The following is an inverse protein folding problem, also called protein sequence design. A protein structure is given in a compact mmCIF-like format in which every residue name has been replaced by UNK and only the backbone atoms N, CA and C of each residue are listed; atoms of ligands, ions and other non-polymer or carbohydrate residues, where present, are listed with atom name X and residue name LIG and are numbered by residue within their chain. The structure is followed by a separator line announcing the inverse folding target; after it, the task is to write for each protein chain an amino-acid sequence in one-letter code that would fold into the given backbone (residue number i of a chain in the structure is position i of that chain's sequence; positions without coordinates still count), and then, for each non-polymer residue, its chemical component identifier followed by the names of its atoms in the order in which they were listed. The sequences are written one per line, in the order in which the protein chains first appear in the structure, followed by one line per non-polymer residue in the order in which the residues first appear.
data_IF_144799368999
#
_entry.id   IF_144799368999
#
_cell.length_a   1.000
_cell.length_b   1.000
_cell.length_c   1.000
_cell.angle_alpha   90.00
_cell.angle_beta   90.00
_cell.angle_gamma   90.00
#
_symmetry.space_group_name_H-M   'P 1'
#
loop_
_entity.id
_entity.type
_entity.pdbx_description
1 polymer ?
#
# COMPACT_ATOMS: atom_id res chain seq x y z
N UNK A 1 -6.54 12.37 -20.91
CA UNK A 1 -5.53 12.20 -20.77
C UNK A 1 -5.33 12.08 -18.81
N UNK A 2 -4.96 11.46 -18.24
CA UNK A 2 -4.42 11.34 -16.81
C UNK A 2 -3.48 12.36 -16.42
N UNK A 3 -3.40 12.93 -15.44
CA UNK A 3 -2.49 13.55 -15.27
C UNK A 3 -1.32 12.75 -14.15
N UNK A 4 0.04 13.15 -14.01
CA UNK A 4 0.60 12.45 -13.24
C UNK A 4 0.55 12.74 -11.61
N UNK A 5 0.22 14.11 -11.41
CA UNK A 5 -0.57 14.44 -9.72
C UNK A 5 -1.68 13.40 -9.70
N UNK A 6 -2.55 13.29 -10.39
CA UNK A 6 -3.71 12.69 -10.46
C UNK A 6 -3.44 11.26 -9.73
N UNK A 7 -2.80 10.60 -10.38
CA UNK A 7 -1.90 9.77 -10.42
C UNK A 7 -1.19 9.68 -8.81
N UNK A 8 -1.15 10.31 -8.30
CA UNK A 8 0.20 10.73 -6.97
C UNK A 8 -0.59 10.35 -6.04
N UNK A 9 -1.97 10.89 -6.17
CA UNK A 9 -3.33 11.08 -5.20
C UNK A 9 -3.90 10.13 -4.71
N UNK A 10 -3.84 8.66 -6.10
CA UNK A 10 -4.79 7.75 -5.63
C UNK A 10 -3.98 6.55 -5.02
N UNK A 11 -5.05 5.73 -4.46
CA UNK A 11 -4.56 4.73 -3.76
C UNK A 11 -4.21 3.25 -4.61
N UNK A 12 -3.34 2.49 -3.95
CA UNK A 12 -3.17 1.41 -4.70
C UNK A 12 -4.80 0.38 -5.41
N UNK A 13 -5.76 0.60 -4.58
CA UNK A 13 -6.75 -0.08 -4.41
C UNK A 13 -7.35 1.03 -5.79
N UNK A 14 -7.64 2.34 -5.47
CA UNK A 14 -7.74 2.89 -6.48
C UNK A 14 -7.10 2.93 -8.32
N UNK A 15 -6.18 3.29 -7.90
CA UNK A 15 -5.17 2.68 -9.61
C UNK A 15 -5.74 1.26 -9.95
N UNK A 16 -5.69 0.43 -9.04
CA UNK A 16 -6.25 -1.22 -9.80
C UNK A 16 -7.72 -1.20 -10.58
N UNK A 17 -8.41 -0.08 -10.07
CA UNK A 17 -10.03 0.15 -10.24
C UNK A 17 -9.86 0.71 -11.77
N UNK A 18 -9.42 1.52 -11.63
CA UNK A 18 -9.55 2.34 -12.97
C UNK A 18 -8.75 1.65 -14.19
N UNK A 19 -7.50 0.78 -13.62
CA UNK A 19 -7.24 0.07 -14.59
C UNK A 19 -7.73 -1.00 -15.38
N UNK A 20 -8.58 -1.62 -14.37
CA UNK A 20 -9.75 -2.44 -14.55
C UNK A 20 -10.72 -1.75 -15.66
N UNK A 21 -11.40 -0.75 -15.51
CA UNK A 21 -12.28 0.35 -15.62
C UNK A 21 -11.97 0.59 -17.51
N UNK A 22 -10.23 1.09 -17.49
CA UNK A 22 -9.81 1.34 -18.99
C UNK A 22 -9.60 0.24 -19.84
N UNK A 23 -9.57 -0.90 -19.10
CA UNK A 23 -9.09 -2.40 -19.53
C UNK A 23 -9.92 -2.53 -20.39
N UNK A 24 -11.33 -2.73 -19.61
CA UNK A 24 -12.65 -2.78 -19.94
C UNK A 24 -13.50 -2.54 -21.31
N UNK A 25 -13.29 -0.77 -21.20
CA UNK A 25 -13.68 0.08 -22.14
C UNK A 25 -13.10 0.06 -23.62
N UNK A 26 -11.42 0.28 -23.68
CA UNK A 26 -10.61 -0.70 -24.53
C UNK A 26 -11.34 -1.91 -25.03
N UNK A 27 -11.59 -3.15 -24.29
CA UNK A 27 -12.17 -4.13 -25.12
C UNK A 27 -13.54 -3.57 -25.91
N UNK A 28 -14.63 -2.64 -25.09
CA UNK A 28 -15.62 -2.13 -25.78
C UNK A 28 -15.21 -1.92 -27.06
N UNK A 29 -14.45 -0.26 -26.73
CA UNK A 29 -14.08 0.09 -27.89
C UNK A 29 -13.59 -0.57 -29.33
N UNK A 30 -12.53 -1.96 -29.17
CA UNK A 30 -12.29 -2.34 -29.63
C UNK A 30 -13.22 -3.35 -30.43
N UNK A 31 -14.23 -3.78 -30.47
CA UNK A 31 -15.21 -4.59 -30.28
C UNK A 31 -16.07 -3.69 -31.41
N UNK A 32 -16.43 -1.94 -30.69
CA UNK A 32 -17.24 -1.35 -31.64
C UNK A 32 -16.58 -0.70 -32.88
N UNK A 33 -14.84 -0.89 -32.81
CA UNK A 33 -14.52 -0.75 -34.57
C UNK A 33 -14.41 -1.92 -35.04
N UNK A 34 -14.39 -3.54 -34.34
CA UNK A 34 -14.63 -4.48 -35.27
C UNK A 34 -15.66 -4.29 -36.12
N UNK A 35 -16.83 -3.62 -35.38
CA UNK A 35 -18.47 -3.73 -36.20
C UNK A 35 -18.53 -2.57 -37.43
N UNK A 36 -17.81 -1.53 -36.69
CA UNK A 36 -17.93 -0.41 -37.71
C UNK A 36 -16.70 -0.80 -39.20
N UNK A 37 -15.56 -1.24 -38.94
CA UNK A 37 -14.82 -2.06 -39.82
C UNK A 37 -15.57 -2.77 -41.19
N UNK A 38 -16.53 -4.34 -40.36
CA UNK A 38 -17.28 -4.61 -41.45
C UNK A 38 -18.19 -4.23 -41.93
N UNK A 39 -18.70 -2.84 -41.43
CA UNK A 39 -20.08 -1.96 -42.08
C UNK A 39 -19.40 -1.33 -42.78
N UNK A 40 -17.93 -0.84 -42.58
CA UNK A 40 -17.23 -0.06 -43.11
C UNK A 40 -16.94 -0.90 -44.79
N UNK A 41 -16.76 -2.07 -44.61
CA UNK A 41 -15.98 -3.15 -45.85
C UNK A 41 -17.54 -3.06 -46.76
N UNK A 42 -18.95 -3.19 -46.26
CA UNK A 42 -20.10 -3.37 -46.86
C UNK A 42 -20.43 -2.13 -47.56
N UNK A 43 -20.20 -0.98 -46.98
CA UNK A 43 -20.45 0.61 -47.52
C UNK A 43 -19.72 0.57 -49.14
N UNK A 44 -18.38 0.50 -48.85
CA UNK A 44 -17.08 -0.13 -49.84
C UNK A 44 -17.63 -0.96 -51.00
N UNK A 45 -17.81 -1.77 -50.34
CA UNK A 45 -18.64 -3.00 -51.60
C UNK A 45 -19.74 -2.23 -52.75
N UNK A 46 -20.99 -1.51 -51.87
CA UNK A 46 -22.01 -1.23 -52.11
C UNK A 46 -21.37 0.32 -53.56
N UNK A 47 -20.78 1.29 -52.49
CA UNK A 47 -20.07 2.00 -53.62
C UNK A 47 -19.33 1.59 -54.93
N UNK A 48 -19.02 0.12 -54.52
CA UNK A 48 -18.11 0.02 -55.72
C UNK A 48 -19.01 -0.62 -56.69
N UNK A 49 -19.72 -1.34 -56.17
CA UNK A 49 -21.49 -1.98 -57.02
C UNK A 49 -22.01 -0.76 -57.55
N UNK A 50 -22.64 0.45 -57.55
CA UNK A 50 -23.31 1.65 -57.77
C UNK A 50 -22.35 2.28 -58.52
N UNK A 51 -20.86 2.24 -58.57
CA UNK A 51 -19.96 3.07 -59.65
C UNK A 51 -20.40 1.70 -60.90
N UNK A 52 -19.65 0.41 -61.06
CA UNK A 52 -20.13 -0.66 -61.96
C UNK A 52 -21.24 0.08 -62.58
N UNK A 53 -22.23 0.11 -61.96
CA UNK A 53 -23.81 -0.18 -62.60
C UNK A 53 -23.74 1.69 -62.84
N UNK A 54 -22.64 2.33 -62.81
CA UNK A 54 -23.31 3.79 -63.92
C UNK A 54 -24.17 4.56 -62.56
N UNK A 55 -24.66 4.20 -61.42
CA UNK A 55 -25.82 4.66 -60.52
C UNK A 55 -25.24 5.80 -59.61
N UNK A 56 -24.76 6.89 -60.75
CA UNK A 56 -24.37 8.27 -60.00
C UNK A 56 -24.80 8.55 -58.69
N UNK A 57 -25.65 9.27 -58.11
CA UNK A 57 -26.77 9.03 -57.15
C UNK A 57 -26.57 8.51 -55.81
N UNK A 58 -26.33 6.96 -56.34
CA UNK A 58 -26.60 5.67 -55.43
C UNK A 58 -24.74 5.75 -54.49
N UNK A 59 -23.83 5.77 -55.51
CA UNK A 59 -22.74 6.30 -55.03
C UNK A 59 -22.52 7.29 -54.48
N UNK A 60 -22.96 8.10 -54.61
CA UNK A 60 -22.74 9.72 -54.00
C UNK A 60 -23.46 9.27 -52.66
N UNK A 61 -24.58 8.78 -52.60
CA UNK A 61 -24.76 8.26 -51.03
C UNK A 61 -24.34 7.46 -50.33
N UNK A 62 -24.08 6.43 -51.08
CA UNK A 62 -22.90 5.22 -50.46
C UNK A 62 -21.67 6.27 -50.03
N UNK A 63 -21.15 7.18 -50.79
CA UNK A 63 -20.59 7.54 -50.47
C UNK A 63 -20.01 8.10 -49.09
N UNK A 64 -21.02 9.17 -48.74
CA UNK A 64 -21.53 9.83 -47.75
C UNK A 64 -21.50 9.14 -46.51
N UNK A 65 -22.59 7.92 -46.72
CA UNK A 65 -22.37 6.54 -45.50
C UNK A 65 -20.67 6.56 -45.19
N UNK A 66 -20.55 6.01 -46.28
CA UNK A 66 -18.80 5.79 -45.82
C UNK A 66 -17.87 6.20 -45.06
N UNK A 67 -17.59 7.67 -45.63
CA UNK A 67 -17.19 9.04 -45.24
C UNK A 67 -17.47 8.98 -43.68
N UNK A 68 -18.93 8.79 -43.17
CA UNK A 68 -19.45 9.36 -41.84
C UNK A 68 -18.76 7.93 -41.12
N UNK A 69 -18.54 7.14 -41.58
CA UNK A 69 -18.41 5.77 -40.70
C UNK A 69 -16.85 5.61 -40.50
N UNK A 70 -15.90 6.36 -41.40
CA UNK A 70 -14.68 6.59 -41.66
C UNK A 70 -14.50 7.68 -40.51
N UNK A 71 -15.14 8.41 -40.46
CA UNK A 71 -14.74 9.20 -39.27
C UNK A 71 -14.79 8.90 -38.06
N UNK A 72 -16.12 8.23 -37.87
CA UNK A 72 -16.51 7.26 -36.53
C UNK A 72 -15.55 6.41 -36.47
N UNK A 73 -15.03 6.02 -36.72
CA UNK A 73 -13.88 4.66 -36.42
C UNK A 73 -12.53 5.19 -36.57
N UNK A 74 -11.98 6.45 -37.26
CA UNK A 74 -10.99 7.81 -36.65
C UNK A 74 -11.07 7.88 -35.16
N UNK A 75 -12.09 8.65 -35.25
CA UNK A 75 -12.44 9.45 -33.69
C UNK A 75 -12.67 7.98 -32.45
N UNK A 76 -13.03 6.95 -32.93
CA UNK A 76 -13.23 5.75 -31.97
C UNK A 76 -11.57 4.82 -31.72
N UNK A 77 -10.50 4.95 -32.85
CA UNK A 77 -9.48 4.85 -32.52
C UNK A 77 -8.53 5.48 -32.02
N UNK A 78 -8.79 6.88 -32.10
CA UNK A 78 -8.23 7.81 -31.49
C UNK A 78 -8.58 7.69 -29.78
N UNK A 79 -9.88 7.46 -29.40
CA UNK A 79 -10.20 7.52 -27.82
C UNK A 79 -9.56 6.29 -27.53
N UNK A 80 -9.54 5.42 -28.52
CA UNK A 80 -8.80 3.72 -27.90
C UNK A 80 -7.43 3.75 -27.46
N UNK A 81 -6.47 4.74 -28.01
CA UNK A 81 -5.60 4.84 -28.04
C UNK A 81 -4.90 5.31 -27.36
N UNK A 82 -5.79 6.49 -27.24
CA UNK A 82 -5.40 7.04 -25.53
C UNK A 82 -5.69 6.81 -24.31
N UNK A 83 -6.83 5.54 -24.43
CA UNK A 83 -6.85 4.99 -22.93
C UNK A 83 -6.05 3.71 -22.33
N UNK A 84 -5.37 3.72 -23.90
CA UNK A 84 -3.85 3.02 -24.02
C UNK A 84 -2.85 3.32 -23.05
N UNK A 85 -2.79 4.53 -23.65
CA UNK A 85 -1.43 5.72 -23.35
C UNK A 85 -1.87 5.67 -21.40
N UNK A 86 -3.49 6.01 -21.32
CA UNK A 86 -3.37 6.20 -19.93
C UNK A 86 -2.77 4.78 -18.86
N UNK A 87 -3.52 3.80 -19.55
CA UNK A 87 -3.27 2.61 -18.80
C UNK A 87 -1.91 2.47 -18.58
N UNK A 88 -0.82 2.48 -19.38
CA UNK A 88 0.50 2.61 -19.68
C UNK A 88 1.21 3.40 -18.42
N UNK A 89 0.76 4.39 -18.49
CA UNK A 89 0.90 5.73 -17.47
C UNK A 89 0.48 5.31 -15.97
N UNK A 90 -0.41 4.21 -15.63
CA UNK A 90 -0.95 3.78 -14.59
C UNK A 90 -0.19 2.75 -14.44
N UNK A 91 -0.04 1.59 -14.70
CA UNK A 91 1.15 0.67 -14.62
C UNK A 91 2.44 1.05 -14.89
N UNK A 92 2.80 2.10 -15.05
CA UNK A 92 4.30 2.63 -14.70
C UNK A 92 4.63 3.33 -13.17
N UNK A 93 3.33 4.21 -12.71
CA UNK A 93 3.26 4.50 -11.56
C UNK A 93 2.84 3.59 -10.83
N UNK A 94 2.48 2.60 -10.71
CA UNK A 94 1.84 1.54 -9.76
C UNK A 94 3.21 1.36 -9.03
N UNK A 95 4.16 0.96 -9.17
CA UNK A 95 5.23 0.29 -8.23
C UNK A 95 5.55 1.77 -7.23
N UNK A 96 5.24 2.56 -7.77
CA UNK A 96 6.02 4.27 -6.93
C UNK A 96 4.85 4.20 -6.48
N UNK A 97 3.17 3.70 -6.07
CA UNK A 97 2.38 4.14 -5.27
C UNK A 97 2.13 2.69 -4.27
N UNK A 98 2.51 1.92 -5.04
CA UNK A 98 3.04 0.21 -3.68
C UNK A 98 4.20 0.92 -2.59
N UNK A 99 5.19 1.67 -3.73
CA UNK A 99 6.39 2.09 -1.80
C UNK A 99 5.76 2.97 -1.69
N UNK A 100 4.86 3.77 -1.95
CA UNK A 100 4.21 4.83 -0.35
C UNK A 100 3.34 4.15 0.57
N UNK A 101 2.76 3.13 -0.13
CA UNK A 101 2.41 2.18 1.25
C UNK A 101 3.20 1.41 2.34
N UNK A 102 4.09 1.15 1.81
CA UNK A 102 5.03 0.22 2.48
C UNK A 102 5.98 1.21 3.11
N UNK A 103 6.23 2.38 2.72
CA UNK A 103 6.97 3.74 3.21
C UNK A 103 5.93 3.58 4.85
N UNK A 104 6.74 2.90 5.85
CA UNK A 104 6.87 3.17 7.11
C UNK A 104 6.90 4.68 8.39
N UNK A 105 5.99 5.65 8.65
CA UNK A 105 6.12 6.60 9.34
C UNK A 105 7.24 6.42 10.16
N UNK A 106 8.44 7.16 9.56
CA UNK A 106 9.60 7.22 10.84
C UNK A 106 8.92 7.49 12.38
N UNK A 107 8.26 8.61 12.01
CA UNK A 107 8.18 8.87 13.73
C UNK A 107 7.55 7.77 14.50
N UNK A 108 6.19 7.38 13.94
CA UNK A 108 5.92 6.10 14.34
C UNK A 108 6.40 5.19 14.36
N UNK A 109 7.31 4.78 13.48
CA UNK A 109 8.01 3.25 14.08
C UNK A 109 8.96 3.86 14.89
N UNK A 110 9.77 5.22 15.13
CA UNK A 110 10.74 5.40 16.07
C UNK A 110 9.84 5.38 17.35
N UNK A 111 8.72 6.09 17.87
CA UNK A 111 7.71 5.33 18.94
C UNK A 111 7.40 4.21 19.11
N UNK A 112 7.30 3.42 18.41
CA UNK A 112 6.77 1.93 18.28
C UNK A 112 8.22 1.24 18.96
N UNK A 113 9.08 2.12 18.44
CA UNK A 113 10.68 1.27 18.82
C UNK A 113 11.01 1.56 20.46
N UNK A 114 10.81 2.99 20.58
CA UNK A 114 10.76 3.45 21.79
C UNK A 114 10.27 2.78 22.88
N UNK A 115 8.84 2.49 22.77
CA UNK A 115 8.30 1.74 23.86
C UNK A 115 8.32 0.06 23.47
N UNK A 116 8.86 -0.61 22.68
CA UNK A 116 9.31 -1.65 22.92
C UNK A 116 11.09 -2.06 23.74
N UNK A 117 11.54 -1.03 23.40
CA UNK A 117 13.19 -0.93 24.38
C UNK A 117 12.56 0.16 25.84
N UNK A 118 11.51 0.01 25.69
CA UNK A 118 11.20 0.67 27.45
C UNK A 118 11.76 2.02 27.77
N UNK A 119 12.23 2.46 26.39
CA UNK A 119 12.75 4.41 26.56
C UNK A 119 11.74 5.05 26.99
N UNK A 120 10.61 5.29 27.62
CA UNK A 120 9.78 5.97 27.57
C UNK A 120 10.51 7.49 27.70
N UNK A 121 10.32 8.35 27.39
CA UNK A 121 10.65 9.80 26.88
C UNK A 121 9.88 10.34 27.61
N UNK A 122 10.61 10.49 29.10
CA UNK A 122 10.55 10.93 30.37
C UNK A 122 10.41 10.82 31.86
N UNK A 123 11.19 9.63 32.03
CA UNK A 123 11.97 9.47 33.18
C UNK A 123 13.18 9.89 32.90
N UNK A 124 13.78 11.23 33.65
CA UNK A 124 15.23 11.37 33.19
C UNK A 124 15.75 9.70 34.34
N UNK A 125 16.62 9.22 33.92
CA UNK A 125 17.01 8.45 34.66
C UNK A 125 17.58 8.13 36.02
N UNK A 126 18.08 9.67 36.25
CA UNK A 126 18.72 10.28 37.98
C UNK A 126 17.30 10.07 38.61
N UNK A 127 15.88 10.21 38.45
CA UNK A 127 15.10 10.34 39.55
C UNK A 127 14.76 8.16 39.25
N UNK A 128 14.77 7.67 38.81
CA UNK A 128 14.80 6.29 39.08
C UNK A 128 16.18 5.71 39.47
N UNK A 129 17.45 6.47 39.08
CA UNK A 129 18.57 6.28 40.50
C UNK A 129 18.16 6.26 41.15
N UNK A 130 17.53 7.67 41.90
CA UNK A 130 17.40 7.85 43.09
C UNK A 130 16.09 7.48 43.79
N UNK A 131 15.35 6.95 43.35
CA UNK A 131 14.56 5.48 43.64
C UNK A 131 14.70 4.41 43.99
N UNK A 132 15.66 3.92 43.40
CA UNK A 132 16.32 2.89 43.56
C UNK A 132 17.14 2.91 44.66
N UNK A 133 17.84 4.09 44.68
CA UNK A 133 19.04 4.44 46.13
C UNK A 133 17.77 4.31 47.32
N UNK A 134 17.00 5.44 47.21
CA UNK A 134 15.83 5.28 48.31
C UNK A 134 14.71 3.85 48.58
N UNK A 135 14.97 2.42 47.59
CA UNK A 135 14.42 1.64 48.08
C UNK A 135 15.63 0.62 48.42
N UNK A 136 16.80 0.96 48.28
CA UNK A 136 18.21 -0.04 48.56
C UNK A 136 18.58 0.50 50.35
N UNK A 137 18.27 1.79 50.63
CA UNK A 137 18.29 2.30 51.77
C UNK A 137 17.02 1.78 52.87
N UNK A 138 16.05 1.49 52.14
CA UNK A 138 14.71 1.38 52.90
C UNK A 138 14.87 -0.84 52.54
N UNK A 139 16.08 -1.06 52.30
CA UNK A 139 16.26 -2.49 52.05
C UNK A 139 17.32 -2.75 53.17
N UNK A 140 17.99 -1.90 53.51
CA UNK A 140 19.30 -2.22 54.04
C UNK A 140 18.61 -1.80 55.83
N UNK A 141 17.72 -0.84 56.32
CA UNK A 141 16.92 -0.88 57.20
C UNK A 141 16.37 -1.82 57.60
N UNK A 142 16.00 -2.91 56.54
CA UNK A 142 15.28 -3.72 57.01
C UNK A 142 15.84 -5.32 56.56
N UNK A 143 17.03 -6.07 57.36
CA UNK A 143 17.77 -6.68 56.88
C UNK A 143 17.01 -7.73 56.94
N UNK A 144 16.47 -8.69 55.56
CA UNK A 144 15.38 -9.66 55.71
C UNK A 144 15.52 -11.05 56.64
N UNK A 145 17.24 -11.30 55.74
CA UNK A 145 17.87 -12.08 56.75
C UNK A 145 17.56 -12.29 58.40
N UNK A 146 18.03 -11.28 58.95
CA UNK A 146 17.79 -11.58 60.22
C UNK A 146 15.96 -11.56 61.05
N UNK A 147 15.25 -11.07 59.98
CA UNK A 147 13.92 -11.55 60.27
C UNK A 147 13.47 -13.30 59.98
N UNK A 148 14.03 -13.39 59.03
CA UNK A 148 14.13 -14.70 58.69
C UNK A 148 14.87 -15.79 59.34
N UNK A 149 16.11 -15.63 59.77
CA UNK A 149 16.85 -16.29 60.60
C UNK A 149 15.99 -16.44 62.58
N UNK A 150 15.47 -15.15 62.88
CA UNK A 150 14.53 -15.16 63.78
C UNK A 150 13.73 -15.74 63.92
N UNK A 151 12.63 -15.79 62.76
CA UNK A 151 11.55 -16.86 62.02
C UNK A 151 11.93 -18.37 62.19
N UNK A 152 12.68 -18.74 61.65
CA UNK A 152 13.65 -19.97 61.34
C UNK A 152 14.25 -20.12 62.97
N UNK A 153 14.52 -19.99 63.78
CA UNK A 153 14.97 -20.61 65.02
C UNK A 153 17.03 -20.30 65.10
N UNK A 154 17.16 -19.82 64.16
CA UNK A 154 18.49 -19.95 63.92
C UNK A 154 19.78 -18.97 64.29
N UNK A 155 19.18 -18.67 65.93
CA UNK A 155 19.89 -17.19 66.53
C UNK A 155 20.91 -17.64 67.33
N UNK A 156 22.22 -17.66 67.20
CA UNK A 156 23.80 -17.90 67.78
C UNK A 156 23.59 -18.77 68.89
N UNK A 157 24.89 -20.30 68.48
CA UNK A 157 25.41 -21.03 69.50
C UNK A 157 26.45 -20.74 68.60
N UNK A 158 27.62 -19.86 69.60
CA UNK A 158 29.07 -19.95 69.64
C UNK A 158 29.24 -20.38 70.45
N UNK A 159 29.95 -21.72 70.91
CA UNK A 159 30.61 -21.93 72.15
C UNK A 159 30.38 -22.08 73.58
N UNK A 160 30.44 -22.85 74.18
CA UNK A 160 32.00 -22.41 75.21
C UNK A 160 32.69 -24.48 75.18
N UNK A 161 34.22 -23.62 74.67
CA UNK A 161 35.35 -24.96 75.57
C UNK A 161 35.93 -24.11 76.85
N UNK A 162 36.71 -24.74 77.70
CA UNK A 162 37.06 -26.29 77.52
C UNK A 162 37.34 -26.65 79.03
N UNK A 163 37.74 -28.08 79.39
CA UNK A 163 37.50 -28.45 80.48
C UNK A 163 37.18 -30.08 81.42
N UNK A 164 38.70 -30.55 81.64
CA UNK A 164 39.07 -31.57 82.34
C UNK A 164 37.68 -32.12 83.43
N UNK A 165 37.44 -33.35 83.59
CA UNK A 165 37.35 -33.99 84.95
C UNK A 165 37.43 -36.06 84.77
N UNK A 166 38.08 -36.46 85.48
CA UNK A 166 38.55 -38.11 85.93
C UNK A 166 37.23 -38.18 86.59
N UNK A 167 36.59 -39.60 86.82
CA UNK A 167 36.89 -40.37 87.61
C UNK A 167 36.12 -41.56 86.60
#
# INVERSE_FOLDING_TARGET
MISLEELSKLDEAGAMELLLAYTTDIKRHDKDIEALEKDRRLWNSRVKLAEERSLAELAQGARAQLSRIEASLSGLVAARDELKLDVFRIREALPAIKARRRSIDPDLLQAELSMLVGEEQGLPAAKLEDEFKALEEKAEDQDPLEKLKRKMGLGDSSDPKPGKGRS
#
